data_IF_608897362572
#
_entry.id   IF_608897362572
#
_cell.length_a   1.000
_cell.length_b   1.000
_cell.length_c   1.000
_cell.angle_alpha   90.00
_cell.angle_beta   90.00
_cell.angle_gamma   90.00
#
_symmetry.space_group_name_H-M   'P 1'
#
loop_
_entity.id
_entity.type
_entity.pdbx_description
1 polymer ?
#
# COMPACT_ATOMS: atom_id res chain seq x y z
N UNK A 1 -29.94 -16.81 -4.19
CA UNK A 1 -28.52 -15.33 -4.64
C UNK A 1 -28.50 -14.37 -3.43
N UNK A 2 -28.94 -14.99 -2.13
CA UNK A 2 -28.18 -14.12 -1.11
C UNK A 2 -26.94 -15.05 -0.34
N UNK A 3 -26.91 -16.08 -0.60
CA UNK A 3 -25.65 -16.91 -0.36
C UNK A 3 -24.92 -16.76 -1.15
N UNK A 4 -24.61 -16.73 -2.31
CA UNK A 4 -23.66 -15.62 -3.77
C UNK A 4 -22.92 -14.78 -3.03
N UNK A 5 -23.71 -13.73 -2.21
CA UNK A 5 -23.45 -12.38 -2.23
C UNK A 5 -22.57 -12.37 -0.70
N UNK A 6 -23.23 -13.35 0.06
CA UNK A 6 -22.45 -13.39 1.65
C UNK A 6 -20.83 -13.85 1.15
N UNK A 7 -20.80 -15.14 0.48
CA UNK A 7 -19.84 -16.03 0.16
C UNK A 7 -18.52 -15.28 -0.67
N UNK A 8 -19.31 -14.42 -1.81
CA UNK A 8 -18.42 -13.25 -2.32
C UNK A 8 -17.96 -12.33 -1.48
N UNK A 9 -18.19 -11.49 -0.21
CA UNK A 9 -18.28 -10.55 0.49
C UNK A 9 -17.22 -11.24 1.70
N UNK A 10 -17.35 -12.50 2.09
CA UNK A 10 -16.51 -13.30 2.98
C UNK A 10 -14.76 -13.44 2.05
N UNK A 11 -15.03 -13.98 0.84
CA UNK A 11 -13.57 -14.09 -0.05
C UNK A 11 -13.18 -12.83 0.11
N UNK A 12 -13.93 -11.69 -0.52
CA UNK A 12 -13.26 -10.73 -0.21
C UNK A 12 -12.03 -9.91 0.79
N UNK A 13 -13.16 -9.99 2.09
CA UNK A 13 -13.02 -9.74 3.45
C UNK A 13 -11.16 -10.16 3.82
N UNK A 14 -11.70 -12.02 3.44
CA UNK A 14 -10.52 -12.72 4.10
C UNK A 14 -9.34 -13.64 3.25
N UNK A 15 -9.90 -13.24 1.76
CA UNK A 15 -8.77 -14.15 0.95
C UNK A 15 -8.15 -13.21 0.11
N UNK A 16 -8.25 -11.76 0.00
CA UNK A 16 -7.89 -10.86 -0.86
C UNK A 16 -6.77 -9.61 -0.55
N UNK A 17 -5.73 -9.10 -0.56
CA UNK A 17 -4.46 -8.23 0.11
C UNK A 17 -5.73 -7.25 0.80
N UNK A 18 -6.38 -6.69 -0.18
CA UNK A 18 -7.50 -5.66 0.04
C UNK A 18 -8.30 -6.32 1.43
N UNK A 19 -8.82 -7.20 1.94
CA UNK A 19 -8.90 -7.23 2.96
C UNK A 19 -8.75 -7.18 4.27
N UNK A 20 -7.41 -8.09 3.49
CA UNK A 20 -6.18 -8.40 4.87
C UNK A 20 -5.89 -6.49 5.38
N UNK A 21 -5.83 -5.64 4.45
CA UNK A 21 -5.59 -4.20 4.63
C UNK A 21 -6.76 -3.82 5.43
N UNK A 22 -8.07 -4.10 4.90
CA UNK A 22 -9.16 -3.74 6.27
C UNK A 22 -8.61 -4.31 7.81
N UNK A 23 -8.93 -5.70 7.94
CA UNK A 23 -8.57 -6.15 8.96
C UNK A 23 -7.19 -5.44 9.97
N UNK A 24 -6.20 -5.74 8.82
CA UNK A 24 -5.18 -5.41 9.93
C UNK A 24 -4.88 -3.56 10.20
N UNK A 25 -5.19 -3.27 8.88
CA UNK A 25 -4.73 -1.49 9.15
C UNK A 25 -6.14 -0.60 9.00
N UNK A 26 -7.04 -1.25 8.81
CA UNK A 26 -8.45 -0.50 8.85
C UNK A 26 -8.46 0.59 7.46
N UNK A 27 -7.99 -0.05 6.60
CA UNK A 27 -8.10 0.59 5.18
C UNK A 27 -8.47 0.10 4.00
N UNK A 28 -9.66 0.33 3.94
CA UNK A 28 -10.90 0.02 3.29
C UNK A 28 -9.97 0.35 1.67
N UNK A 29 -10.26 -0.96 0.72
CA UNK A 29 -10.15 -0.54 -0.76
C UNK A 29 -11.29 -1.57 -1.43
N UNK A 30 -11.74 -0.95 -2.31
CA UNK A 30 -12.09 -1.40 -3.42
C UNK A 30 -11.61 -3.13 -3.96
N UNK A 31 -11.53 -3.30 -4.92
CA UNK A 31 -10.91 -4.70 -5.41
C UNK A 31 -10.37 -3.60 -7.01
N UNK A 32 -9.36 -3.36 -6.74
CA UNK A 32 -8.60 -2.60 -8.15
C UNK A 32 -8.87 -2.74 -9.53
N UNK A 33 -8.53 -2.08 -10.16
CA UNK A 33 -8.80 -2.62 -11.81
C UNK A 33 -7.33 -3.63 -11.94
N UNK A 34 -6.45 -3.00 -11.04
CA UNK A 34 -5.07 -3.82 -11.78
C UNK A 34 -4.36 -4.05 -10.57
N UNK A 35 -3.31 -4.89 -9.89
CA UNK A 35 -2.80 -4.83 -9.21
C UNK A 35 -1.63 -5.92 -8.96
N UNK A 36 -0.44 -5.04 -9.28
CA UNK A 36 0.87 -5.30 -8.90
C UNK A 36 1.75 -5.14 -7.90
N UNK A 37 1.89 -6.71 -7.38
CA UNK A 37 2.69 -7.06 -5.52
C UNK A 37 4.51 -7.33 -6.24
N UNK A 38 4.97 -5.70 -6.11
CA UNK A 38 6.02 -5.98 -6.57
C UNK A 38 7.20 -5.98 -5.66
N UNK A 39 6.71 -6.52 -4.90
CA UNK A 39 7.92 -6.92 -3.44
C UNK A 39 6.44 -7.33 -1.95
N UNK A 40 6.63 -8.59 -2.20
CA UNK A 40 6.17 -9.63 -0.67
C UNK A 40 6.98 -10.16 -0.40
N UNK A 41 7.58 -9.73 0.84
CA UNK A 41 8.18 -10.83 1.59
C UNK A 41 7.52 -11.53 2.77
N UNK A 42 6.72 -11.03 3.08
CA UNK A 42 5.92 -11.22 4.27
C UNK A 42 5.71 -13.11 4.13
N UNK A 43 6.25 -13.68 5.18
CA UNK A 43 6.10 -14.90 5.33
C UNK A 43 6.48 -15.21 6.29
N UNK A 44 6.06 -16.71 6.89
CA UNK A 44 6.83 -17.57 7.89
C UNK A 44 6.09 -16.71 9.47
N UNK A 45 6.64 -17.30 10.42
CA UNK A 45 6.52 -17.12 11.82
C UNK A 45 7.49 -16.69 12.73
N UNK A 46 7.59 -15.34 13.27
CA UNK A 46 6.29 -14.66 12.96
C UNK A 46 6.74 -14.21 11.55
N UNK A 47 5.15 -13.35 11.11
CA UNK A 47 4.73 -12.63 10.09
C UNK A 47 5.36 -11.34 9.86
N UNK A 48 6.58 -11.42 9.78
CA UNK A 48 7.27 -10.04 9.53
C UNK A 48 7.73 -10.09 8.18
N UNK A 49 8.07 -8.29 7.85
CA UNK A 49 8.56 -8.27 6.25
C UNK A 49 8.20 -7.50 5.50
N UNK A 50 8.39 -7.32 4.42
CA UNK A 50 7.30 -5.88 3.86
C UNK A 50 6.90 -5.92 2.56
N UNK A 51 5.76 -5.68 1.96
CA UNK A 51 5.09 -5.34 1.21
C UNK A 51 5.15 -4.07 0.57
N UNK A 52 5.39 -4.01 -0.65
CA UNK A 52 5.31 -3.17 -2.00
C UNK A 52 3.86 -2.91 -2.96
N UNK A 53 3.41 -2.65 -2.94
CA UNK A 53 1.99 -2.73 -4.00
C UNK A 53 1.48 -2.20 -4.40
N UNK A 54 1.16 -1.47 -6.04
CA UNK A 54 0.83 -0.99 -6.91
C UNK A 54 -0.48 -1.58 -7.73
N UNK A 55 -1.38 -0.35 -7.02
CA UNK A 55 -3.18 -0.78 -7.52
C UNK A 55 -3.43 0.48 -8.71
N UNK A 56 -4.17 -0.17 -9.70
CA UNK A 56 -4.45 0.90 -10.28
C UNK A 56 -6.07 1.05 -10.28
N UNK A 57 -6.79 1.79 -10.67
CA UNK A 57 -7.90 1.97 -10.28
C UNK A 57 -8.89 2.82 -11.72
N UNK A 58 -10.01 2.21 -12.34
CA UNK A 58 -10.97 2.73 -13.22
C UNK A 58 -11.45 4.11 -12.17
N UNK A 59 -11.65 4.85 -13.31
CA UNK A 59 -12.31 6.06 -12.19
C UNK A 59 -13.80 5.75 -11.83
N UNK A 60 -14.21 5.11 -11.89
CA UNK A 60 -15.47 4.44 -10.92
C UNK A 60 -15.24 4.23 -9.55
N UNK A 61 -14.01 3.45 -9.61
CA UNK A 61 -13.20 2.66 -8.44
C UNK A 61 -12.42 3.90 -7.57
N UNK A 62 -11.76 4.73 -8.19
CA UNK A 62 -11.22 5.58 -7.52
C UNK A 62 -12.25 6.31 -6.83
N UNK A 63 -13.23 6.78 -7.62
CA UNK A 63 -13.84 7.46 -6.77
C UNK A 63 -14.71 6.70 -5.31
N UNK A 64 -14.99 5.24 -5.53
CA UNK A 64 -15.39 4.66 -4.31
C UNK A 64 -14.40 4.69 -3.27
N UNK A 65 -12.93 4.44 -3.61
CA UNK A 65 -12.07 4.29 -2.52
C UNK A 65 -11.37 6.03 -2.08
N UNK A 66 -11.56 7.07 -2.63
CA UNK A 66 -11.88 8.35 -2.26
C UNK A 66 -12.94 8.65 -0.86
N UNK A 67 -13.88 7.65 -0.87
CA UNK A 67 -15.12 7.73 0.08
C UNK A 67 -14.94 6.56 1.32
N UNK A 68 -14.11 5.73 1.23
CA UNK A 68 -14.15 4.64 2.65
C UNK A 68 -12.64 5.06 3.36
N UNK A 69 -11.98 6.15 2.88
CA UNK A 69 -11.04 5.87 4.06
C UNK A 69 -10.96 7.45 4.47
N UNK A 70 -10.27 7.67 5.67
CA UNK A 70 -9.69 8.86 6.24
C UNK A 70 -8.56 9.76 5.25
N UNK A 71 -8.87 9.89 4.19
CA UNK A 71 -7.23 10.50 3.51
C UNK A 71 -7.24 11.43 3.70
N UNK A 72 -5.84 11.91 4.40
CA UNK A 72 -5.06 13.06 4.30
C UNK A 72 -4.70 13.47 3.10
N UNK A 73 -5.00 14.88 3.01
CA UNK A 73 -4.60 15.70 2.11
C UNK A 73 -3.12 15.86 2.04
N UNK A 74 -2.20 15.98 1.08
CA UNK A 74 -0.44 16.96 1.23
C UNK A 74 -0.51 17.92 1.40
N UNK A 75 -0.09 18.36 2.03
CA UNK A 75 0.61 20.24 2.42
C UNK A 75 1.83 19.79 2.42
N UNK A 76 2.75 20.75 2.58
CA UNK A 76 4.22 21.04 2.38
C UNK A 76 5.15 19.92 3.12
N UNK A 77 4.49 19.74 4.36
CA UNK A 77 5.21 19.03 5.96
C UNK A 77 4.98 17.70 6.21
N UNK A 78 3.96 17.67 5.04
CA UNK A 78 3.03 15.97 5.11
C UNK A 78 3.66 15.50 3.77
N UNK A 79 4.19 16.18 2.69
CA UNK A 79 4.94 15.84 1.68
C UNK A 79 6.28 15.27 1.77
N UNK A 80 6.97 15.93 2.79
CA UNK A 80 8.57 15.40 2.68
C UNK A 80 8.33 14.67 3.92
N UNK A 81 7.11 14.77 4.83
CA UNK A 81 7.15 13.39 5.44
C UNK A 81 7.21 12.31 4.78
N UNK A 82 6.12 12.26 3.88
CA UNK A 82 5.94 10.68 3.00
C UNK A 82 7.41 10.87 2.19
N UNK A 83 7.65 11.49 1.74
CA UNK A 83 8.84 11.61 0.63
C UNK A 83 9.67 10.93 1.67
N UNK A 84 10.11 10.91 3.18
CA UNK A 84 11.15 11.07 3.64
C UNK A 84 10.97 9.23 4.07
N UNK A 85 9.68 8.94 5.00
CA UNK A 85 8.67 7.51 5.05
C UNK A 85 9.27 6.64 3.36
N UNK A 86 8.43 6.87 2.60
CA UNK A 86 9.17 6.45 0.79
C UNK A 86 10.77 5.71 0.64
N UNK A 87 11.63 6.80 1.42
CA UNK A 87 12.85 6.73 0.88
C UNK A 87 13.01 6.06 2.06
N UNK A 88 12.81 5.88 3.44
CA UNK A 88 13.38 5.03 4.32
C UNK A 88 13.14 3.82 4.13
N UNK A 89 11.64 3.73 3.36
CA UNK A 89 11.54 1.85 3.00
C UNK A 89 12.20 2.07 2.18
N UNK A 90 12.53 2.06 1.06
CA UNK A 90 13.76 1.79 0.23
C UNK A 90 14.21 1.58 0.45
N UNK A 91 15.28 2.29 1.28
CA UNK A 91 16.60 1.92 1.92
C UNK A 91 17.13 0.94 2.63
N UNK A 92 15.90 0.75 3.60
CA UNK A 92 15.58 0.00 4.37
C UNK A 92 15.69 -1.42 3.62
N UNK A 93 14.44 -1.64 3.47
CA UNK A 93 14.46 -2.86 2.40
C UNK A 93 15.57 -3.25 1.40
N UNK A 94 16.17 -2.51 0.73
CA UNK A 94 17.93 -2.82 -0.12
C UNK A 94 18.68 -3.05 1.52
N UNK A 95 18.73 -2.47 2.66
CA UNK A 95 19.55 -3.33 3.35
C UNK A 95 19.46 -4.21 4.35
N UNK A 96 18.43 -4.68 4.46
CA UNK A 96 17.96 -5.88 4.93
C UNK A 96 17.90 -7.30 4.00
N UNK A 97 18.39 -7.13 2.98
CA UNK A 97 18.26 -8.07 1.38
C UNK A 97 19.90 -7.96 1.33
N UNK A 98 20.91 -8.25 1.87
CA UNK A 98 22.29 -8.48 1.65
C UNK A 98 22.80 -9.05 0.93
N UNK A 99 23.27 -8.72 -0.06
CA UNK A 99 23.86 -9.09 -1.58
C UNK A 99 22.60 -9.23 -2.86
N UNK A 100 21.63 -8.66 -2.52
CA UNK A 100 19.93 -8.24 -3.65
C UNK A 100 20.23 -6.90 -3.15
N UNK A 101 21.22 -5.80 -3.15
CA UNK A 101 20.67 -4.53 -3.04
C UNK A 101 20.61 -3.81 -4.35
N UNK A 102 21.31 -4.16 -5.59
CA UNK A 102 21.63 -3.98 -7.04
C UNK A 102 19.90 -4.72 -7.22
N UNK A 103 19.39 -5.11 -7.31
CA UNK A 103 18.31 -5.83 -7.33
C UNK A 103 16.94 -5.24 -6.78
N UNK A 104 17.23 -4.74 -5.80
CA UNK A 104 16.22 -3.70 -5.14
C UNK A 104 16.13 -2.47 -5.45
N UNK A 105 17.30 -2.06 -5.84
CA UNK A 105 17.67 -0.61 -6.64
C UNK A 105 16.61 -0.75 -7.71
N UNK A 106 17.22 -1.52 -8.37
CA UNK A 106 16.51 -1.62 -10.17
C UNK A 106 14.59 -1.64 -9.75
N UNK A 107 14.57 -2.72 -9.20
CA UNK A 107 12.83 -2.79 -8.78
C UNK A 107 12.76 -1.46 -8.27
N UNK A 108 12.92 -0.66 -7.48
CA UNK A 108 12.59 0.82 -7.00
C UNK A 108 12.51 1.58 -8.13
N UNK A 109 14.02 1.41 -9.20
CA UNK A 109 13.83 2.22 -10.43
C UNK A 109 12.60 2.25 -11.13
N UNK A 110 12.66 1.14 -11.46
CA UNK A 110 11.56 0.67 -12.88
C UNK A 110 9.96 0.49 -12.61
N UNK A 111 9.69 0.99 -10.41
CA UNK A 111 8.70 1.18 -9.91
C UNK A 111 8.25 2.05 -9.16
N UNK A 112 8.82 3.33 -9.21
CA UNK A 112 9.18 4.52 -8.74
C UNK A 112 7.65 5.01 -7.84
N UNK A 113 7.51 5.65 -6.77
CA UNK A 113 6.17 5.87 -6.02
C UNK A 113 6.65 6.94 -6.84
N UNK A 114 5.72 7.54 -7.20
CA UNK A 114 4.66 8.70 -7.77
C UNK A 114 4.00 9.77 -6.95
N UNK A 115 4.38 10.64 -7.06
CA UNK A 115 2.88 11.48 -5.71
C UNK A 115 3.62 13.19 -5.74
N UNK A 116 2.45 14.07 -5.83
CA UNK A 116 2.87 15.24 -5.74
C UNK A 116 2.17 15.67 -4.69
N UNK A 117 1.78 17.01 -3.96
CA UNK A 117 1.30 17.88 -3.04
C UNK A 117 -0.02 17.87 -3.61
N UNK A 118 -0.66 17.46 -4.70
CA UNK A 118 -2.41 17.05 -4.87
C UNK A 118 -2.53 15.49 -4.60
N UNK A 119 -1.21 14.65 -4.37
CA UNK A 119 -1.91 13.67 -3.84
C UNK A 119 -2.38 13.45 -2.64
N UNK A 120 -3.09 12.15 -2.45
CA UNK A 120 -3.55 11.71 -1.02
C UNK A 120 -2.98 11.25 -0.37
N UNK A 121 -2.81 10.68 0.85
CA UNK A 121 -2.24 10.00 1.83
C UNK A 121 -3.23 9.32 2.75
N UNK A 122 -3.00 7.77 3.40
CA UNK A 122 -3.51 7.11 4.28
C UNK A 122 -2.58 6.41 5.20
N UNK A 123 -1.78 6.85 6.46
CA UNK A 123 -0.62 6.42 7.24
C UNK A 123 -1.47 5.96 8.84
N UNK A 124 -0.77 4.79 8.65
CA UNK A 124 -1.26 4.07 10.63
C UNK A 124 0.75 3.46 10.30
N UNK A 125 0.58 3.70 11.71
CA UNK A 125 1.44 3.29 12.84
C UNK A 125 1.22 2.71 13.55
N UNK A 126 1.82 1.21 14.09
CA UNK A 126 1.59 0.59 15.54
C UNK A 126 3.00 1.23 16.16
N UNK A 127 2.93 0.70 17.71
CA UNK A 127 4.00 0.76 18.80
C UNK A 127 5.11 0.42 18.55
N UNK A 128 5.20 -1.06 18.17
CA UNK A 128 6.27 -1.95 17.43
C UNK A 128 6.85 -1.81 16.07
N UNK A 129 6.84 -0.71 15.71
CA UNK A 129 7.39 0.13 14.14
C UNK A 129 6.64 0.01 13.16
N UNK A 130 5.92 -1.45 13.28
CA UNK A 130 4.92 -1.60 11.82
C UNK A 130 4.33 -0.67 11.61
N UNK A 131 4.23 -0.23 10.32
CA UNK A 131 3.56 0.28 9.44
C UNK A 131 2.91 0.22 8.14
N UNK A 132 1.42 0.87 8.04
CA UNK A 132 1.22 0.90 6.55
C UNK A 132 0.82 2.41 5.91
N UNK A 133 1.52 2.63 4.80
CA UNK A 133 1.09 3.88 4.40
C UNK A 133 0.65 3.54 2.63
N UNK A 134 -0.35 4.06 2.52
CA UNK A 134 -0.82 4.58 1.63
C UNK A 134 -0.86 5.44 0.71
N UNK A 135 -0.56 5.73 -0.70
CA UNK A 135 -0.94 6.90 -1.10
C UNK A 135 -1.06 6.85 -2.82
N UNK A 136 -2.62 7.86 -2.81
CA UNK A 136 -3.23 7.97 -4.11
C UNK A 136 -2.70 9.16 -4.76
N UNK A 137 -2.20 8.70 -6.35
CA UNK A 137 -2.11 9.38 -7.20
C UNK A 137 -2.85 9.79 -8.31
N UNK A 138 -3.52 11.11 -7.98
CA UNK A 138 -5.20 10.86 -8.82
C UNK A 138 -4.34 11.08 -10.08
N UNK A 139 -3.08 11.94 -10.63
CA UNK A 139 -3.47 12.20 -12.23
C UNK A 139 -2.86 10.83 -12.69
N UNK A 140 -2.28 9.49 -11.70
CA UNK A 140 -2.63 8.32 -13.11
C UNK A 140 -3.51 7.36 -12.10
N UNK A 141 -4.34 7.61 -11.31
CA UNK A 141 -5.41 6.72 -11.20
C UNK A 141 -4.84 5.39 -10.13
N UNK A 142 -3.47 5.73 -9.43
CA UNK A 142 -2.83 4.70 -8.96
C UNK A 142 -2.76 4.97 -7.30
N UNK A 143 -2.79 4.13 -6.53
CA UNK A 143 -2.40 3.75 -5.15
C UNK A 143 -1.46 2.72 -4.90
N UNK A 144 -0.11 3.28 -4.46
CA UNK A 144 1.25 2.92 -3.81
C UNK A 144 0.78 2.47 -2.34
N UNK A 145 1.17 1.14 -2.18
CA UNK A 145 0.79 0.73 -0.74
C UNK A 145 2.45 0.66 -0.47
N UNK A 146 2.84 0.78 0.66
CA UNK A 146 4.34 0.35 1.25
C UNK A 146 3.85 -0.41 2.54
N UNK A 147 4.16 -1.34 2.83
CA UNK A 147 3.57 -1.97 4.79
C UNK A 147 4.81 -2.17 4.92
N UNK A 148 5.54 -2.45 6.42
CA UNK A 148 6.24 -2.69 7.09
C UNK A 148 5.85 -3.55 7.99
N UNK A 149 5.85 -4.78 8.33
CA UNK A 149 5.39 -5.61 9.24
C UNK A 149 6.65 -5.65 10.63
N UNK A 150 6.64 -5.90 11.58
CA UNK A 150 7.77 -6.38 12.63
C UNK A 150 7.24 -6.97 13.83
#
# INVERSE_FOLDING_TARGET
MLLSVGLYNAYQKFCTPYGAWEINWKFKSPSPSEMNDVINTIGGFPAEGETYTICKYSDYKLKKILKTNNWAKMDDKSYDMIKKKVNHFQNTVSSIHIGQEEKFKKIFLNNPVTFTKDSLYFLKSNSDGSYFLSILNPNENKVYILEWVQ
#
